data_IF_991826117066
#
_entry.id   IF_991826117066
#
_cell.length_a   1.000
_cell.length_b   1.000
_cell.length_c   1.000
_cell.angle_alpha   90.00
_cell.angle_beta   90.00
_cell.angle_gamma   90.00
#
_symmetry.space_group_name_H-M   'P 1'
#
loop_
_entity.id
_entity.type
_entity.pdbx_description
1 polymer ?
#
# COMPACT_ATOMS: atom_id res chain seq x y z
N UNK A 1 70.91 45.53 10.16
CA UNK A 1 71.02 45.09 11.23
C UNK A 1 69.97 44.80 11.40
N UNK A 2 69.38 43.76 10.96
CA UNK A 2 68.22 42.63 11.54
C UNK A 2 68.56 41.97 12.47
N UNK A 3 67.39 42.61 13.67
CA UNK A 3 67.44 41.48 14.96
C UNK A 3 66.23 40.98 15.29
N UNK A 4 66.59 39.47 15.55
CA UNK A 4 66.05 38.16 15.24
C UNK A 4 64.18 38.14 16.38
N UNK A 5 63.62 37.59 15.68
CA UNK A 5 62.09 37.13 16.35
C UNK A 5 62.16 36.59 17.18
N UNK A 6 60.91 36.60 18.35
CA UNK A 6 60.47 35.95 19.56
C UNK A 6 59.16 35.75 19.40
N UNK A 7 58.77 34.65 18.62
CA UNK A 7 57.55 33.74 18.90
C UNK A 7 57.43 33.34 20.75
N UNK A 8 56.44 34.36 21.16
CA UNK A 8 55.48 33.45 22.55
C UNK A 8 54.65 32.87 22.32
N UNK A 9 55.17 31.37 22.19
CA UNK A 9 54.06 30.11 21.88
C UNK A 9 53.04 30.00 23.17
N UNK A 10 51.81 30.58 23.08
CA UNK A 10 50.89 30.17 23.88
C UNK A 10 50.77 29.08 23.89
N UNK A 11 51.12 28.59 25.76
CA UNK A 11 50.99 27.08 26.01
C UNK A 11 49.15 26.70 26.08
N UNK A 12 49.21 25.66 25.65
CA UNK A 12 47.48 24.82 25.35
C UNK A 12 47.82 24.71 26.61
N UNK A 13 46.99 24.67 27.33
CA UNK A 13 46.30 23.64 28.63
C UNK A 13 45.46 22.20 28.20
N UNK A 14 46.21 21.26 28.48
CA UNK A 14 45.31 19.68 28.37
C UNK A 14 44.01 20.28 29.07
N UNK A 15 43.04 19.85 28.05
CA UNK A 15 41.85 19.90 28.34
C UNK A 15 41.78 18.57 28.98
N UNK A 16 41.24 18.31 30.46
CA UNK A 16 40.36 17.20 30.75
C UNK A 16 39.92 16.10 29.70
N UNK A 17 39.97 15.18 29.58
CA UNK A 17 39.29 14.12 28.72
C UNK A 17 38.05 13.57 29.67
N UNK A 18 38.46 13.80 30.76
CA UNK A 18 37.09 13.69 31.53
C UNK A 18 35.70 14.39 31.27
N UNK A 19 35.33 15.77 30.85
CA UNK A 19 34.70 16.46 30.94
C UNK A 19 33.80 15.85 29.72
N UNK A 20 34.41 15.45 28.77
CA UNK A 20 34.05 14.78 27.54
C UNK A 20 33.05 13.63 27.53
N UNK A 21 32.83 13.32 28.94
CA UNK A 21 32.24 12.10 28.86
C UNK A 21 30.65 12.20 29.63
N UNK A 22 30.45 13.08 29.99
CA UNK A 22 28.96 13.21 30.45
C UNK A 22 28.25 14.17 29.99
N UNK A 23 27.87 14.29 28.58
CA UNK A 23 26.90 14.39 28.45
C UNK A 23 25.83 13.33 27.74
N UNK A 24 25.77 12.25 28.33
CA UNK A 24 24.75 11.12 28.51
C UNK A 24 23.46 12.24 28.02
N UNK A 25 23.77 12.43 26.75
CA UNK A 25 21.94 12.64 25.87
C UNK A 25 21.35 11.58 26.56
N UNK A 26 19.62 12.20 27.65
CA UNK A 26 18.83 11.11 27.35
C UNK A 26 18.63 10.86 26.12
N UNK A 27 18.64 9.84 25.91
CA UNK A 27 17.91 8.98 24.85
C UNK A 27 16.33 9.91 24.39
N UNK A 28 16.76 10.54 23.35
CA UNK A 28 15.42 11.28 22.71
C UNK A 28 14.23 10.09 23.14
N UNK A 29 13.16 11.04 23.16
CA UNK A 29 12.07 10.01 23.23
C UNK A 29 11.97 9.45 21.60
N UNK A 30 11.80 7.77 21.72
CA UNK A 30 12.14 7.45 20.12
C UNK A 30 10.83 7.39 19.52
N UNK A 31 10.90 8.29 18.42
CA UNK A 31 9.31 8.89 17.93
C UNK A 31 9.39 7.83 17.09
N UNK A 32 7.98 7.56 17.10
CA UNK A 32 7.46 6.53 15.94
C UNK A 32 7.27 6.18 14.60
N UNK A 33 7.98 7.48 14.43
CA UNK A 33 8.11 7.89 12.85
C UNK A 33 9.44 8.29 12.46
N UNK A 34 9.35 8.57 11.47
CA UNK A 34 11.16 8.82 11.11
C UNK A 34 10.43 9.76 9.52
N UNK A 35 11.74 10.70 8.53
CA UNK A 35 11.85 11.90 8.04
C UNK A 35 11.91 11.06 6.62
N UNK A 36 11.25 11.21 5.66
CA UNK A 36 11.51 11.34 4.37
C UNK A 36 12.98 10.94 4.09
N UNK A 37 14.48 11.76 4.78
CA UNK A 37 15.78 11.93 4.38
C UNK A 37 16.45 10.42 5.14
N UNK A 38 15.21 9.67 6.38
CA UNK A 38 15.73 8.34 6.94
C UNK A 38 15.35 7.42 6.54
N UNK A 39 14.19 7.38 5.75
CA UNK A 39 13.47 6.31 4.95
C UNK A 39 14.71 5.67 3.51
N UNK A 40 14.58 3.89 3.46
CA UNK A 40 15.39 3.95 2.03
C UNK A 40 15.10 4.46 0.58
N UNK A 41 15.20 4.46 -0.49
CA UNK A 41 14.79 5.19 -1.61
C UNK A 41 13.90 4.38 -2.37
N UNK A 42 13.45 3.12 -2.08
CA UNK A 42 12.34 2.67 -2.71
C UNK A 42 11.10 3.25 -1.57
N UNK A 43 11.55 3.37 -0.84
CA UNK A 43 10.24 4.33 -0.12
C UNK A 43 10.20 5.60 -0.83
N UNK A 44 10.91 6.42 -0.99
CA UNK A 44 10.71 8.04 -1.59
C UNK A 44 9.82 7.89 -2.81
N UNK A 45 8.68 7.53 -1.93
CA UNK A 45 7.81 7.61 -3.53
C UNK A 45 6.93 9.45 -3.72
N UNK A 46 6.88 9.88 -2.38
CA UNK A 46 6.45 11.43 -2.74
C UNK A 46 7.56 12.37 -2.17
N UNK A 47 8.10 13.26 -2.77
CA UNK A 47 8.95 14.46 -1.84
C UNK A 47 8.29 15.01 -1.10
N UNK A 48 7.26 15.53 -1.35
CA UNK A 48 6.18 16.39 -0.22
C UNK A 48 5.69 15.51 0.76
N UNK A 49 5.89 14.18 0.83
CA UNK A 49 5.84 13.47 2.26
C UNK A 49 6.66 14.05 3.08
N UNK A 50 7.05 14.95 3.72
CA UNK A 50 8.45 15.36 4.51
C UNK A 50 8.64 14.23 6.10
N UNK A 51 7.75 13.79 6.68
CA UNK A 51 7.64 13.13 7.75
C UNK A 51 6.65 12.43 8.05
N UNK A 52 6.48 11.80 9.08
CA UNK A 52 5.50 11.00 9.80
C UNK A 52 5.91 9.28 8.81
N UNK A 53 6.81 8.73 8.05
CA UNK A 53 6.96 7.27 7.81
C UNK A 53 7.33 6.32 8.97
N UNK A 54 6.76 5.19 8.59
CA UNK A 54 7.47 4.35 9.77
C UNK A 54 8.87 3.55 9.79
N UNK A 55 9.29 3.48 10.54
CA UNK A 55 10.78 3.13 10.22
C UNK A 55 10.55 1.85 9.72
N UNK A 56 11.96 1.35 9.25
CA UNK A 56 12.01 -0.16 8.61
C UNK A 56 11.91 -1.22 9.71
N UNK A 57 11.12 -1.97 9.99
CA UNK A 57 10.23 -2.72 10.75
C UNK A 57 10.27 -4.27 10.19
N UNK A 58 11.00 -5.19 10.27
CA UNK A 58 11.38 -6.33 9.57
C UNK A 58 10.34 -7.48 10.45
N UNK A 59 9.75 -7.05 11.64
CA UNK A 59 9.15 -7.54 12.69
C UNK A 59 7.10 -7.01 12.05
N UNK A 60 6.38 -8.46 11.60
CA UNK A 60 5.42 -8.17 11.38
C UNK A 60 4.66 -7.97 12.71
N UNK A 61 4.62 -7.88 13.84
CA UNK A 61 3.89 -7.59 15.22
C UNK A 61 4.69 -6.34 15.00
N UNK A 62 5.16 -5.23 15.24
CA UNK A 62 5.73 -3.97 14.97
C UNK A 62 4.44 -3.31 13.97
N UNK A 63 4.72 -4.13 12.36
CA UNK A 63 3.91 -3.54 11.27
C UNK A 63 2.04 -3.54 12.03
N UNK A 64 2.28 -4.41 12.90
CA UNK A 64 0.54 -4.63 13.10
C UNK A 64 0.23 -3.59 14.21
N UNK A 65 1.45 -3.49 15.18
CA UNK A 65 1.19 -1.96 16.34
C UNK A 65 1.09 -1.01 15.11
N UNK A 66 1.70 -0.80 14.40
CA UNK A 66 1.66 0.36 13.33
C UNK A 66 0.19 1.14 13.39
N UNK A 67 -0.91 0.11 13.39
CA UNK A 67 -2.17 0.97 13.58
C UNK A 67 -2.63 1.09 14.70
N UNK A 68 -1.90 1.26 15.78
CA UNK A 68 -2.34 2.02 16.96
C UNK A 68 -1.80 3.30 16.80
N UNK A 69 -0.69 3.85 16.34
CA UNK A 69 -0.67 5.20 15.68
C UNK A 69 -0.61 6.04 14.40
N UNK A 70 -0.21 7.42 14.18
CA UNK A 70 -0.42 8.22 13.04
C UNK A 70 1.11 8.00 12.22
N UNK A 71 0.42 7.58 11.09
CA UNK A 71 1.93 7.70 10.13
C UNK A 71 1.13 7.79 8.70
N UNK A 72 2.23 8.48 7.91
CA UNK A 72 2.19 8.76 6.24
C UNK A 72 0.84 7.63 6.01
N UNK A 73 0.65 6.67 5.87
CA UNK A 73 0.64 5.82 5.01
C UNK A 73 -1.31 5.03 6.22
N UNK A 74 -1.37 6.12 6.79
CA UNK A 74 -2.79 5.45 7.96
C UNK A 74 -3.91 5.70 7.54
N UNK A 75 -4.01 6.92 6.17
CA UNK A 75 -5.26 6.84 5.40
C UNK A 75 -5.78 5.58 4.87
N UNK A 76 -4.40 5.39 4.29
CA UNK A 76 -4.32 4.08 3.13
C UNK A 76 -4.82 2.79 3.65
N UNK A 77 -4.28 2.46 5.02
CA UNK A 77 -4.20 1.67 5.60
C UNK A 77 -5.63 1.32 6.03
N UNK A 78 -6.35 2.36 6.52
CA UNK A 78 -7.93 2.43 7.33
C UNK A 78 -8.64 2.45 6.08
N UNK A 79 -8.80 3.36 4.91
CA UNK A 79 -9.65 3.65 3.80
C UNK A 79 -10.45 1.71 3.61
N UNK A 80 -8.71 1.43 3.18
CA UNK A 80 -9.13 -0.20 2.84
C UNK A 80 -9.47 -1.30 3.57
N UNK A 81 -8.96 -1.04 4.87
CA UNK A 81 -8.97 -2.06 5.92
C UNK A 81 -10.92 -1.71 6.39
N UNK A 82 -11.25 -0.86 6.50
CA UNK A 82 -12.42 -0.75 6.59
C UNK A 82 -14.00 -1.10 5.57
N UNK A 83 -13.02 -0.78 4.66
CA UNK A 83 -13.89 -1.43 3.11
C UNK A 83 -14.04 -2.95 3.75
N UNK A 84 -12.74 -3.36 3.68
CA UNK A 84 -12.67 -4.79 3.45
C UNK A 84 -13.39 -5.80 4.76
N UNK A 85 -13.64 -5.09 6.13
CA UNK A 85 -14.43 -5.42 7.17
C UNK A 85 -16.01 -5.60 6.78
N UNK A 86 -16.17 -4.36 5.90
CA UNK A 86 -17.54 -3.40 5.75
C UNK A 86 -18.53 -4.42 4.79
N UNK A 87 -17.74 -4.75 3.66
CA UNK A 87 -17.95 -5.08 2.35
C UNK A 87 -18.27 -6.44 2.35
N UNK A 88 -17.91 -7.50 2.80
CA UNK A 88 -18.73 -9.05 3.35
C UNK A 88 -20.07 -8.78 3.91
N UNK A 89 -20.14 -7.59 4.54
CA UNK A 89 -21.18 -7.58 5.76
C UNK A 89 -22.19 -7.18 4.59
N UNK A 90 -22.49 -5.94 4.07
CA UNK A 90 -22.95 -5.17 3.26
C UNK A 90 -23.16 -6.53 1.72
N UNK A 91 -22.34 -7.26 0.87
CA UNK A 91 -22.55 -8.03 0.31
C UNK A 91 -23.36 -9.37 0.79
N UNK A 92 -23.44 -9.58 1.24
CA UNK A 92 -24.49 -10.43 2.66
C UNK A 92 -25.63 -10.20 2.76
N UNK A 93 -26.03 -8.97 2.91
CA UNK A 93 -27.37 -7.97 2.88
C UNK A 93 -27.81 -7.96 1.99
N UNK A 94 -27.52 -7.48 1.00
CA UNK A 94 -27.95 -7.40 -0.79
C UNK A 94 -28.08 -8.88 -0.98
N UNK A 95 -27.26 -9.81 -1.04
CA UNK A 95 -27.50 -11.38 -1.49
C UNK A 95 -29.05 -11.84 -0.91
N UNK A 96 -29.14 -11.57 0.89
CA UNK A 96 -30.08 -11.91 1.67
C UNK A 96 -31.54 -10.95 0.93
N UNK A 97 -31.12 -9.71 0.44
CA UNK A 97 -32.42 -8.81 -0.04
C UNK A 97 -32.49 -9.92 -1.36
N UNK A 98 -32.38 -9.93 -2.15
CA UNK A 98 -32.05 -10.49 -3.59
C UNK A 98 -32.81 -11.33 -3.31
N UNK A 99 -32.22 -12.86 -2.92
CA UNK A 99 -32.82 -13.87 -2.30
C UNK A 99 -34.75 -13.82 -1.98
N UNK A 100 -34.70 -12.95 -1.35
CA UNK A 100 -36.13 -12.94 -0.02
C UNK A 100 -37.00 -11.93 -1.20
N UNK A 101 -36.85 -11.76 -2.16
CA UNK A 101 -37.50 -10.52 -3.00
C UNK A 101 -38.65 -11.49 -3.68
N UNK A 102 -39.79 -11.06 -3.38
CA UNK A 102 -40.88 -11.80 -4.35
C UNK A 102 -41.25 -10.71 -5.11
N UNK A 103 -40.73 -9.34 -5.61
CA UNK A 103 -40.66 -8.82 -7.03
C UNK A 103 -39.46 -8.63 -7.43
N UNK A 104 -38.54 -9.56 -7.83
CA UNK A 104 -37.44 -9.79 -8.78
C UNK A 104 -37.40 -10.86 -9.12
N UNK A 105 -37.74 -11.26 -10.35
CA UNK A 105 -37.51 -12.41 -10.86
C UNK A 105 -35.43 -12.98 -10.77
N UNK A 106 -34.88 -12.65 -9.56
CA UNK A 106 -33.71 -13.13 -9.19
C UNK A 106 -33.11 -14.58 -9.78
N UNK A 107 -32.67 -14.27 -11.28
CA UNK A 107 -31.68 -16.06 -11.85
C UNK A 107 -30.85 -16.03 -10.90
N UNK A 108 -30.22 -17.23 -10.93
CA UNK A 108 -28.87 -18.18 -10.61
C UNK A 108 -27.81 -17.28 -10.97
N UNK A 109 -27.82 -16.66 -12.18
CA UNK A 109 -27.03 -16.10 -12.77
C UNK A 109 -26.59 -14.42 -12.27
N UNK A 110 -27.85 -14.26 -11.82
CA UNK A 110 -27.38 -12.87 -11.03
C UNK A 110 -26.88 -12.88 -10.24
N UNK A 111 -27.07 -13.98 -9.02
CA UNK A 111 -26.37 -14.06 -7.82
C UNK A 111 -24.27 -14.20 -7.95
N UNK A 112 -24.57 -15.39 -9.40
CA UNK A 112 -23.04 -15.31 -9.67
C UNK A 112 -22.28 -14.25 -9.98
N UNK A 113 -23.01 -13.14 -10.84
CA UNK A 113 -22.83 -11.78 -10.72
C UNK A 113 -22.46 -10.40 -9.85
N UNK A 114 -23.10 -10.71 -9.34
CA UNK A 114 -23.10 -10.49 -8.09
C UNK A 114 -21.87 -10.69 -6.92
N UNK A 115 -22.13 -11.95 -6.82
CA UNK A 115 -21.21 -12.60 -6.13
C UNK A 115 -19.07 -12.00 -6.81
N UNK A 116 -19.26 -12.42 -8.19
CA UNK A 116 -17.75 -12.46 -8.61
C UNK A 116 -17.87 -10.59 -8.65
N UNK A 117 -18.45 -9.77 -8.80
CA UNK A 117 -18.54 -8.64 -8.32
C UNK A 117 -17.71 -7.98 -6.63
N UNK A 118 -18.69 -8.81 -6.29
CA UNK A 118 -18.45 -8.42 -4.68
C UNK A 118 -17.25 -9.14 -3.96
N UNK A 119 -16.68 -10.19 -4.61
CA UNK A 119 -15.48 -10.92 -4.70
C UNK A 119 -13.99 -9.90 -4.78
N UNK A 120 -14.54 -9.63 -6.26
CA UNK A 120 -13.04 -8.86 -6.73
C UNK A 120 -13.07 -7.54 -6.16
N UNK A 121 -13.87 -6.99 -5.80
CA UNK A 121 -14.00 -6.32 -5.01
C UNK A 121 -13.15 -6.22 -3.19
N UNK A 122 -13.46 -7.26 -3.22
CA UNK A 122 -12.88 -7.77 -1.83
C UNK A 122 -11.50 -7.76 -1.53
N UNK A 123 -11.10 -8.95 -2.67
CA UNK A 123 -9.71 -9.52 -3.35
C UNK A 123 -9.08 -7.96 -3.11
N UNK A 124 -9.38 -6.53 -4.17
CA UNK A 124 -8.74 -5.48 -4.42
C UNK A 124 -8.44 -4.97 -2.99
N UNK A 125 -9.51 -4.82 -1.79
CA UNK A 125 -9.35 -3.94 -0.65
C UNK A 125 -8.59 -4.85 0.47
N UNK A 126 -8.50 -5.86 0.23
CA UNK A 126 -7.27 -6.89 1.08
C UNK A 126 -6.17 -6.74 0.56
N UNK A 127 -5.80 -6.75 -0.92
CA UNK A 127 -4.44 -6.58 -1.06
C UNK A 127 -4.08 -5.35 -1.15
N UNK A 128 -4.97 -3.99 -1.01
CA UNK A 128 -4.32 -3.12 -0.63
C UNK A 128 -4.27 -2.77 0.66
N UNK A 129 -5.02 -2.88 1.50
CA UNK A 129 -4.64 -2.94 2.94
C UNK A 129 -3.81 -3.37 3.29
N UNK A 130 -3.12 -5.22 3.18
CA UNK A 130 -2.07 -5.36 3.18
C UNK A 130 -0.91 -4.67 2.94
N UNK A 131 -0.79 -4.71 1.85
CA UNK A 131 0.05 -3.36 1.01
C UNK A 131 0.84 -1.89 1.83
N UNK A 132 -0.18 -1.84 2.21
CA UNK A 132 -0.38 -0.27 2.42
C UNK A 132 0.18 -0.76 4.00
N UNK A 133 -0.05 -1.38 5.25
CA UNK A 133 0.49 -1.76 5.93
C UNK A 133 2.00 -2.64 6.00
N UNK A 134 1.98 -3.47 5.18
CA UNK A 134 3.45 -3.98 5.24
C UNK A 134 4.50 -3.49 4.67
N UNK A 135 4.26 -2.41 3.81
CA UNK A 135 4.93 -1.37 3.15
C UNK A 135 6.56 -1.01 4.11
N UNK A 136 6.39 -1.21 5.65
CA UNK A 136 7.63 -0.56 5.83
C UNK A 136 8.47 -1.93 6.22
N UNK A 137 8.04 -3.14 6.08
CA UNK A 137 8.50 -4.13 6.07
C UNK A 137 10.10 -4.49 5.40
N UNK A 138 10.16 -4.75 4.48
CA UNK A 138 11.48 -4.96 3.55
C UNK A 138 11.33 -4.97 2.45
N UNK A 139 12.23 -4.54 1.68
CA UNK A 139 11.67 -4.25 0.30
C UNK A 139 11.52 -5.28 -1.04
N UNK A 140 11.66 -6.87 -0.39
CA UNK A 140 10.88 -7.78 -1.16
C UNK A 140 9.22 -7.89 -0.67
N UNK A 141 9.50 -7.83 0.70
CA UNK A 141 7.45 -7.93 1.37
C UNK A 141 6.94 -6.48 0.62
N UNK A 142 7.21 -5.47 0.30
CA UNK A 142 6.77 -4.32 -0.27
C UNK A 142 6.53 -4.71 -1.45
N UNK A 143 7.50 -5.10 -2.66
CA UNK A 143 7.28 -5.48 -3.99
C UNK A 143 6.58 -6.29 -4.33
N UNK A 144 6.34 -7.40 -3.47
CA UNK A 144 5.42 -8.53 -3.34
C UNK A 144 4.34 -8.25 -3.06
N UNK A 145 3.95 -7.60 -2.47
CA UNK A 145 2.38 -6.82 -2.22
C UNK A 145 2.06 -5.54 -2.78
N UNK A 146 3.01 -5.07 -3.59
CA UNK A 146 2.62 -3.72 -4.60
C UNK A 146 2.22 -4.43 -5.90
N UNK A 147 2.67 -5.59 -6.27
CA UNK A 147 2.27 -6.32 -7.39
C UNK A 147 1.28 -6.97 -6.77
N UNK A 148 0.40 -7.33 -5.84
CA UNK A 148 -0.48 -8.02 -5.50
C UNK A 148 -2.43 -6.69 -5.42
N UNK A 149 -1.77 -5.50 -4.96
CA UNK A 149 -2.47 -4.38 -4.62
C UNK A 149 -2.88 -4.23 -6.16
N UNK A 150 -1.47 -3.88 -7.18
CA UNK A 150 -1.60 -3.62 -8.55
C UNK A 150 -2.84 -4.69 -9.39
N UNK A 151 -2.51 -5.90 -8.87
CA UNK A 151 -3.16 -7.40 -9.34
C UNK A 151 -4.92 -7.08 -9.14
N UNK A 152 -4.80 -6.32 -7.90
CA UNK A 152 -6.40 -6.51 -7.19
C UNK A 152 -7.15 -5.23 -7.74
N UNK A 153 -6.67 -4.56 -8.21
CA UNK A 153 -7.31 -3.50 -9.21
C UNK A 153 -7.73 -3.91 -10.62
N UNK A 154 -6.47 -4.94 -11.36
CA UNK A 154 -7.03 -5.35 -12.75
C UNK A 154 -8.20 -6.01 -12.43
N UNK A 155 -8.07 -6.89 -11.61
CA UNK A 155 -9.68 -8.03 -10.80
C UNK A 155 -10.37 -7.25 -11.13
N UNK A 156 -10.50 -6.23 -9.78
CA UNK A 156 -12.04 -5.66 -9.69
C UNK A 156 -12.19 -4.90 -11.22
N UNK A 157 -11.69 -4.12 -11.97
CA UNK A 157 -11.90 -3.58 -12.72
C UNK A 157 -12.16 -4.49 -14.04
N UNK A 158 -11.88 -5.73 -14.07
CA UNK A 158 -12.09 -6.49 -15.61
C UNK A 158 -13.44 -7.05 -14.91
N UNK A 159 -13.19 -7.75 -13.62
CA UNK A 159 -14.74 -8.19 -13.17
C UNK A 159 -15.83 -7.46 -12.71
N UNK A 160 -16.14 -5.90 -13.09
CA UNK A 160 -16.99 -4.68 -12.82
C UNK A 160 -17.82 -4.76 -14.04
N UNK A 161 -16.74 -5.27 -15.37
CA UNK A 161 -17.02 -4.55 -16.83
C UNK A 161 -17.65 -6.16 -17.27
N UNK A 162 -17.50 -7.57 -16.51
CA UNK A 162 -18.05 -8.89 -16.79
C UNK A 162 -19.59 -8.82 -16.49
N UNK A 163 -19.70 -8.14 -15.43
CA UNK A 163 -20.69 -8.05 -14.37
C UNK A 163 -21.52 -7.25 -14.98
N UNK A 164 -21.37 -6.15 -15.42
CA UNK A 164 -21.74 -4.40 -15.82
C UNK A 164 -22.37 -5.22 -17.08
N UNK A 165 -21.67 -5.52 -17.89
CA UNK A 165 -22.14 -6.14 -19.41
C UNK A 165 -22.96 -6.93 -19.18
N UNK A 166 -23.04 -7.67 -18.28
CA UNK A 166 -23.82 -8.95 -18.44
C UNK A 166 -25.32 -8.13 -18.31
N UNK A 167 -25.55 -7.34 -17.57
CA UNK A 167 -26.88 -6.69 -17.47
C UNK A 167 -27.17 -5.29 -17.99
N UNK A 168 -26.65 -4.50 -19.02
CA UNK A 168 -26.58 -3.62 -20.29
C UNK A 168 -26.70 -4.84 -21.08
N UNK A 169 -27.27 -5.77 -21.64
CA UNK A 169 -26.47 -6.31 -22.88
C UNK A 169 -27.24 -7.71 -22.42
N UNK A 170 -27.89 -8.28 -21.23
CA UNK A 170 -28.76 -9.32 -21.44
C UNK A 170 -29.85 -9.74 -22.29
N UNK A 171 -30.50 -8.87 -23.22
CA UNK A 171 -31.36 -9.32 -23.67
C UNK A 171 -30.82 -9.05 -25.56
N UNK A 172 -29.65 -8.73 -25.72
CA UNK A 172 -28.48 -8.70 -27.01
C UNK A 172 -27.44 -9.63 -26.92
N UNK A 173 -27.49 -10.75 -27.33
CA UNK A 173 -26.32 -12.18 -26.93
C UNK A 173 -25.53 -11.86 -27.99
N UNK A 174 -25.20 -10.81 -28.98
CA UNK A 174 -24.22 -10.76 -30.07
C UNK A 174 -23.03 -9.25 -29.29
N UNK A 175 -23.70 -8.61 -28.89
CA UNK A 175 -23.13 -7.09 -28.28
C UNK A 175 -22.43 -7.74 -26.97
N UNK A 176 -23.41 -8.76 -25.47
CA UNK A 176 -22.39 -9.25 -24.88
C UNK A 176 -21.41 -9.77 -25.07
N UNK A 177 -21.49 -10.99 -26.17
CA UNK A 177 -20.08 -11.68 -26.39
C UNK A 177 -19.08 -10.63 -26.95
N UNK A 178 -19.52 -10.18 -28.28
CA UNK A 178 -18.53 -8.76 -28.40
C UNK A 178 -17.58 -8.30 -27.05
N UNK A 179 -18.31 -7.58 -26.37
CA UNK A 179 -18.22 -6.86 -25.23
C UNK A 179 -17.06 -7.55 -24.48
N UNK A 180 -17.79 -8.78 -23.85
CA UNK A 180 -17.02 -9.58 -22.95
C UNK A 180 -15.90 -10.27 -23.84
N UNK A 181 -15.40 -10.28 -25.02
CA UNK A 181 -14.34 -10.78 -25.64
C UNK A 181 -13.36 -9.43 -25.63
N UNK A 182 -13.72 -8.26 -25.85
CA UNK A 182 -13.07 -7.24 -25.32
C UNK A 182 -12.21 -7.22 -24.22
N UNK A 183 -12.73 -7.12 -23.09
CA UNK A 183 -12.62 -6.91 -21.63
C UNK A 183 -11.96 -7.99 -21.58
N UNK A 184 -12.07 -9.56 -21.98
CA UNK A 184 -11.30 -10.44 -21.24
C UNK A 184 -10.05 -10.89 -22.47
N UNK A 185 -9.93 -10.49 -23.32
CA UNK A 185 -9.12 -10.45 -24.36
C UNK A 185 -7.08 -10.50 -23.68
N UNK A 186 -6.47 -11.40 -23.66
CA UNK A 186 -5.33 -11.21 -22.99
C UNK A 186 -4.66 -10.22 -23.92
N UNK A 187 -4.24 -9.13 -23.31
CA UNK A 187 -3.37 -8.21 -23.84
C UNK A 187 -2.18 -9.22 -23.72
N UNK A 188 -1.91 -9.72 -25.45
CA UNK A 188 -0.56 -9.80 -25.58
C UNK A 188 0.57 -9.35 -25.36
N UNK A 189 1.02 -8.99 -24.18
CA UNK A 189 2.14 -8.47 -23.29
C UNK A 189 3.59 -9.12 -24.52
N UNK A 190 4.25 -9.04 -25.48
CA UNK A 190 4.89 -9.58 -26.20
C UNK A 190 6.56 -8.82 -24.97
N UNK A 191 6.48 -9.64 -23.91
CA UNK A 191 7.65 -9.31 -23.03
C UNK A 191 8.85 -9.70 -23.63
N UNK A 192 8.49 -10.49 -24.79
CA UNK A 192 10.05 -10.94 -25.20
C UNK A 192 11.16 -10.45 -25.59
N UNK A 193 11.02 -8.58 -25.56
CA UNK A 193 11.63 -7.72 -26.25
C UNK A 193 12.32 -6.87 -24.72
N UNK A 194 12.96 -7.50 -23.64
CA UNK A 194 13.12 -6.65 -22.63
C UNK A 194 14.39 -6.99 -21.49
N UNK A 195 14.61 -8.12 -22.36
CA UNK A 195 16.20 -8.92 -21.14
C UNK A 195 17.20 -9.07 -23.14
N UNK A 196 17.63 -8.20 -23.47
CA UNK A 196 18.75 -8.20 -24.02
C UNK A 196 19.50 -6.59 -23.87
N UNK A 197 20.40 -6.73 -22.87
CA UNK A 197 21.43 -5.40 -22.77
C UNK A 197 22.17 -5.71 -21.55
#
# INVERSE_FOLDING_TARGET
>A
MTGPDTIKQRRAQPENLNDAKQSMANPSPTTQTVTWHDIPDWRRDNKYIIAGYRPLEEDYFQVLKSLTFLHNETCNVYTHLIGAVLLPLFATAILQTIHGSQYIDATRTDFIMFSVFFFSAEICLVFSAVYHLTESHSHEVEQFWHRRDLLGIVIVTVCTFITGIYYIFNCEPILLKVHWAIVCHPVHLDTSSAVKE
#
